data_IF_690671641339
#
_entry.id   IF_690671641339
#
_cell.length_a   1.000
_cell.length_b   1.000
_cell.length_c   1.000
_cell.angle_alpha   90.00
_cell.angle_beta   90.00
_cell.angle_gamma   90.00
#
_symmetry.space_group_name_H-M   'P 1'
#
loop_
_entity.id
_entity.type
_entity.pdbx_description
1 polymer ?
#
# COMPACT_ATOMS: atom_id res chain seq x y z
N UNK A 1 -70.20 -32.25 3.47
CA UNK A 1 -69.77 -31.18 4.78
C UNK A 1 -68.83 -30.55 3.99
N UNK A 2 -68.53 -29.18 4.13
CA UNK A 2 -67.96 -27.98 4.24
C UNK A 2 -66.32 -28.27 3.48
N UNK A 3 -66.02 -27.84 2.43
CA UNK A 3 -64.32 -27.32 1.83
C UNK A 3 -64.20 -26.46 3.02
N UNK A 4 -62.48 -26.81 3.06
CA UNK A 4 -61.63 -25.60 3.28
C UNK A 4 -60.06 -25.78 2.54
N UNK A 5 -60.10 -24.65 1.49
CA UNK A 5 -58.55 -24.85 1.23
C UNK A 5 -57.80 -23.78 1.55
N UNK A 6 -56.79 -24.29 2.55
CA UNK A 6 -55.50 -23.37 3.20
C UNK A 6 -54.84 -23.23 2.25
N UNK A 7 -54.21 -22.16 1.95
CA UNK A 7 -53.84 -21.20 1.25
C UNK A 7 -52.29 -21.05 2.16
N UNK A 8 -51.27 -21.83 1.72
CA UNK A 8 -50.00 -21.50 2.79
C UNK A 8 -48.88 -20.51 1.95
N UNK A 9 -49.32 -19.09 2.53
CA UNK A 9 -48.19 -17.92 2.23
C UNK A 9 -46.91 -18.24 2.09
N UNK A 10 -45.80 -18.58 0.93
CA UNK A 10 -45.07 -18.38 1.11
C UNK A 10 -44.10 -17.36 1.56
N UNK A 11 -43.54 -16.96 2.38
CA UNK A 11 -43.13 -15.61 2.99
C UNK A 11 -41.37 -15.92 2.45
N UNK A 12 -41.19 -15.32 1.83
CA UNK A 12 -39.78 -14.75 1.14
C UNK A 12 -38.78 -13.81 2.09
N UNK A 13 -38.03 -14.28 2.88
CA UNK A 13 -37.65 -13.29 3.37
C UNK A 13 -36.09 -13.28 2.17
N UNK A 14 -36.36 -11.75 1.50
CA UNK A 14 -35.08 -11.35 0.75
C UNK A 14 -33.65 -10.58 2.13
N UNK A 15 -32.81 -11.40 2.62
CA UNK A 15 -31.71 -10.50 3.54
C UNK A 15 -31.21 -9.92 2.23
N UNK A 16 -31.54 -8.83 1.43
CA UNK A 16 -30.71 -8.30 0.51
C UNK A 16 -29.07 -7.68 1.90
N UNK A 17 -28.15 -8.01 1.30
CA UNK A 17 -26.78 -7.41 1.54
C UNK A 17 -27.07 -6.54 1.08
N UNK A 18 -27.29 -4.98 1.23
CA UNK A 18 -26.82 -3.57 0.98
C UNK A 18 -25.33 -3.69 1.14
N UNK A 19 -24.58 -3.34 0.10
CA UNK A 19 -23.48 -3.32 -0.39
C UNK A 19 -23.31 -1.51 -0.20
N UNK A 20 -22.71 -1.33 0.72
CA UNK A 20 -22.14 0.02 0.90
C UNK A 20 -21.01 0.28 0.56
N UNK A 21 -21.39 0.72 -1.07
CA UNK A 21 -20.94 1.59 -1.86
C UNK A 21 -20.03 2.76 -1.05
N UNK A 22 -19.36 3.34 -0.22
CA UNK A 22 -18.91 4.11 0.04
C UNK A 22 -18.22 5.03 -0.88
N UNK A 23 -18.87 6.35 -1.81
CA UNK A 23 -18.26 6.78 -2.57
C UNK A 23 -17.09 7.74 -2.32
N UNK A 24 -16.19 7.43 -1.68
CA UNK A 24 -15.24 8.57 -1.57
C UNK A 24 -15.25 9.56 -2.59
N UNK A 25 -15.59 10.38 -2.68
CA UNK A 25 -15.04 11.81 -3.78
C UNK A 25 -13.32 11.93 -3.45
N UNK A 26 -12.78 11.57 -4.64
CA UNK A 26 -11.74 11.56 -4.69
C UNK A 26 -11.60 12.22 -5.78
N UNK A 27 -10.94 13.87 -5.39
CA UNK A 27 -10.38 14.90 -6.50
C UNK A 27 -10.14 13.90 -7.87
N UNK A 28 -10.75 14.41 -9.00
CA UNK A 28 -10.12 13.97 -9.99
C UNK A 28 -8.98 14.19 -10.72
N UNK A 29 -8.29 15.03 -9.57
CA UNK A 29 -6.53 14.94 -10.21
C UNK A 29 -5.85 14.36 -8.65
N UNK A 30 -6.22 13.47 -7.79
CA UNK A 30 -5.77 12.63 -6.91
C UNK A 30 -4.31 11.80 -7.73
N UNK A 31 -3.19 11.94 -6.81
CA UNK A 31 -2.12 11.10 -7.23
C UNK A 31 -2.74 9.62 -6.73
N UNK A 32 -2.73 8.83 -7.44
CA UNK A 32 -2.68 7.77 -6.89
C UNK A 32 -1.29 6.71 -7.27
N UNK A 33 -1.78 5.54 -6.26
CA UNK A 33 -0.16 4.55 -6.26
C UNK A 33 -0.33 3.58 -7.18
N UNK A 34 0.76 2.32 -8.04
CA UNK A 34 0.22 1.47 -8.36
C UNK A 34 1.78 0.42 -8.60
N UNK A 35 1.26 -0.90 -7.96
CA UNK A 35 2.08 -2.07 -7.71
C UNK A 35 3.10 -1.86 -8.41
N UNK A 36 4.34 -2.05 -8.35
CA UNK A 36 5.54 -2.63 -9.32
C UNK A 36 6.58 -3.09 -8.76
N UNK A 37 7.20 -3.95 -9.94
CA UNK A 37 8.24 -4.95 -9.05
C UNK A 37 9.17 -4.63 -8.70
N UNK A 38 10.48 -4.99 -8.24
CA UNK A 38 11.72 -4.57 -7.35
C UNK A 38 12.85 -4.36 -8.95
N UNK A 39 12.41 -4.84 -10.39
CA UNK A 39 13.11 -4.57 -11.65
C UNK A 39 12.48 -3.29 -12.43
N UNK A 40 11.51 -2.53 -11.57
CA UNK A 40 11.19 -1.04 -11.94
C UNK A 40 11.89 0.02 -11.50
N UNK A 41 12.86 0.03 -10.32
CA UNK A 41 14.11 0.63 -9.95
C UNK A 41 15.00 0.56 -10.53
N UNK A 42 15.56 1.60 -11.05
CA UNK A 42 16.83 1.74 -11.90
C UNK A 42 18.09 1.59 -10.83
N UNK A 43 19.29 1.34 -11.15
CA UNK A 43 20.79 1.71 -10.56
C UNK A 43 20.46 2.61 -9.64
N UNK A 44 20.15 3.84 -10.21
CA UNK A 44 20.48 5.16 -9.05
C UNK A 44 19.47 5.45 -7.98
N UNK A 45 18.32 4.28 -8.57
CA UNK A 45 17.31 4.42 -7.20
C UNK A 45 18.11 4.29 -5.78
N UNK A 46 17.64 5.00 -4.73
CA UNK A 46 18.59 4.28 -3.69
C UNK A 46 18.12 2.83 -2.82
N UNK A 47 18.99 2.46 -2.55
CA UNK A 47 18.95 1.26 -1.82
C UNK A 47 19.30 1.22 -0.12
N UNK A 48 18.75 1.04 0.73
CA UNK A 48 19.28 0.83 2.26
C UNK A 48 19.04 -1.14 2.52
N UNK A 49 19.77 -1.31 3.14
CA UNK A 49 20.20 -2.70 3.33
C UNK A 49 20.24 -3.35 4.93
N UNK A 50 19.89 -1.78 5.57
CA UNK A 50 20.23 -2.25 6.98
C UNK A 50 21.27 -2.63 7.67
N UNK A 51 22.23 -3.15 6.88
CA UNK A 51 23.63 -3.38 6.76
C UNK A 51 24.49 -2.35 7.38
N UNK A 52 24.49 -1.14 6.66
CA UNK A 52 25.09 -0.13 6.82
C UNK A 52 25.34 0.77 8.60
N UNK A 53 24.25 0.37 9.14
CA UNK A 53 24.52 0.60 10.81
C UNK A 53 24.43 -0.60 11.49
N UNK A 54 24.92 -0.77 13.12
CA UNK A 54 24.92 -1.96 14.11
C UNK A 54 23.99 -2.44 14.05
N UNK A 55 23.69 -3.83 14.83
CA UNK A 55 22.77 -4.42 15.50
C UNK A 55 22.41 -3.79 16.76
N UNK A 56 20.79 -3.23 16.55
CA UNK A 56 20.35 -2.98 17.39
C UNK A 56 20.39 -1.21 17.77
N UNK A 57 20.76 -0.62 16.69
CA UNK A 57 20.34 0.47 16.21
C UNK A 57 19.10 1.07 15.88
N UNK A 58 18.32 1.51 17.03
CA UNK A 58 16.85 2.35 16.91
C UNK A 58 17.05 3.19 16.06
N UNK A 59 15.71 3.77 15.80
CA UNK A 59 15.00 4.27 14.96
C UNK A 59 15.84 5.32 13.97
N UNK A 60 16.67 4.28 12.60
CA UNK A 60 17.73 4.86 12.49
C UNK A 60 17.70 5.87 11.33
N UNK A 61 18.46 6.82 11.43
CA UNK A 61 18.23 8.06 10.13
C UNK A 61 19.10 7.95 9.08
N UNK A 62 19.21 7.19 8.32
CA UNK A 62 20.09 7.64 6.99
C UNK A 62 20.07 8.37 5.89
N UNK A 63 21.38 9.24 6.62
CA UNK A 63 21.60 10.29 5.23
C UNK A 63 21.95 9.46 3.69
N UNK A 64 22.00 10.67 3.13
CA UNK A 64 22.51 9.94 1.54
C UNK A 64 24.12 9.27 2.03
N UNK A 65 24.94 10.24 2.09
CA UNK A 65 26.28 9.38 2.09
C UNK A 65 25.92 8.11 2.86
N UNK A 66 25.10 7.50 4.04
CA UNK A 66 25.07 6.73 4.62
C UNK A 66 24.88 5.20 3.88
N UNK A 67 24.11 5.20 2.69
CA UNK A 67 23.55 4.32 2.00
C UNK A 67 24.54 4.58 0.20
N UNK A 68 25.50 5.57 -0.01
CA UNK A 68 25.72 5.98 -1.07
C UNK A 68 25.22 6.46 -2.49
N UNK A 69 24.38 7.16 -1.66
CA UNK A 69 23.27 8.40 -2.27
C UNK A 69 23.98 9.80 -2.65
N UNK A 70 23.87 10.40 -3.91
CA UNK A 70 24.18 11.63 -4.21
C UNK A 70 23.68 12.63 -3.17
N UNK A 71 24.54 13.52 -2.31
CA UNK A 71 23.96 14.03 -1.15
C UNK A 71 23.68 15.53 -1.75
N UNK A 72 23.27 16.22 -2.56
CA UNK A 72 22.53 17.05 -3.53
C UNK A 72 20.71 16.61 -3.77
N UNK A 73 20.94 15.59 -4.62
CA UNK A 73 19.55 14.87 -4.55
C UNK A 73 18.78 13.86 -3.58
N UNK A 74 19.89 12.75 -3.18
CA UNK A 74 18.90 11.76 -2.58
C UNK A 74 18.47 12.30 -1.28
N UNK A 75 17.74 11.61 -0.64
CA UNK A 75 16.87 12.02 0.79
C UNK A 75 17.62 11.81 1.56
N UNK A 76 17.17 12.42 2.78
CA UNK A 76 17.69 11.39 4.13
C UNK A 76 16.23 10.86 4.58
N UNK A 77 16.26 9.64 5.29
CA UNK A 77 15.36 8.18 5.51
C UNK A 77 15.18 8.48 6.68
N UNK A 78 14.22 8.70 7.54
CA UNK A 78 14.06 7.85 9.11
C UNK A 78 13.19 7.38 9.81
N UNK A 79 13.34 6.90 10.40
CA UNK A 79 12.45 5.48 10.91
C UNK A 79 11.94 5.57 12.01
N UNK A 80 9.98 4.90 12.35
CA UNK A 80 9.59 5.02 13.53
C UNK A 80 8.42 4.00 13.61
N UNK A 81 7.63 4.10 14.50
CA UNK A 81 6.74 3.34 14.28
C UNK A 81 5.03 4.02 14.02
N UNK A 82 4.76 4.66 13.89
CA UNK A 82 3.45 5.24 13.29
C UNK A 82 3.83 7.16 12.81
N UNK A 83 3.12 8.00 12.53
CA UNK A 83 3.17 8.92 12.25
C UNK A 83 2.03 9.46 13.39
N UNK A 84 2.35 10.86 13.53
CA UNK A 84 1.27 12.18 14.47
C UNK A 84 0.32 11.56 13.84
N UNK A 85 -0.81 11.51 15.17
CA UNK A 85 -2.44 11.12 14.74
C UNK A 85 -2.58 10.24 14.52
N UNK A 86 -1.97 8.94 14.44
CA UNK A 86 -1.84 7.69 14.61
C UNK A 86 -1.93 7.64 16.21
N UNK A 87 -2.24 5.56 16.13
CA UNK A 87 -1.89 5.13 17.38
C UNK A 87 -1.64 3.56 17.05
N UNK A 88 -1.95 2.56 17.73
CA UNK A 88 -1.88 0.77 17.81
C UNK A 88 -3.67 0.97 18.20
N UNK A 89 -3.90 0.22 17.52
CA UNK A 89 -5.63 0.10 17.74
C UNK A 89 -5.70 -0.67 18.90
N UNK A 90 -6.78 -0.04 19.24
CA UNK A 90 -7.86 -0.26 20.96
C UNK A 90 -8.67 -1.46 20.85
N UNK A 91 -8.54 -2.14 19.34
CA UNK A 91 -10.04 -2.42 19.05
C UNK A 91 -9.24 -3.50 17.62
N UNK A 92 -8.36 -4.31 17.60
CA UNK A 92 -7.83 -4.77 16.46
C UNK A 92 -8.55 -6.16 15.41
N UNK A 93 -9.59 -6.73 16.29
CA UNK A 93 -10.43 -7.53 15.80
C UNK A 93 -11.31 -6.78 14.62
N UNK A 94 -11.41 -5.65 14.70
CA UNK A 94 -12.43 -4.61 13.77
C UNK A 94 -11.49 -4.05 13.07
N UNK A 95 -10.71 -3.53 13.38
CA UNK A 95 -9.63 -2.85 12.53
C UNK A 95 -8.97 -3.37 12.09
N UNK A 96 -8.19 -4.43 11.76
CA UNK A 96 -6.91 -5.63 10.91
C UNK A 96 -7.62 -6.97 11.79
N UNK A 97 -8.94 -7.21 11.41
CA UNK A 97 -9.32 -8.02 12.14
C UNK A 97 -8.35 -10.02 11.75
N UNK A 98 -8.05 -10.70 12.81
CA UNK A 98 -6.89 -11.50 12.86
C UNK A 98 -5.81 -10.82 13.17
N UNK A 99 -5.25 -9.61 13.08
CA UNK A 99 -3.68 -9.24 13.36
C UNK A 99 -3.79 -9.00 14.39
N UNK A 100 -2.35 -8.88 14.77
CA UNK A 100 -2.35 -8.44 16.60
C UNK A 100 -2.65 -7.18 16.66
N UNK A 101 -2.75 -6.42 17.90
CA UNK A 101 -2.87 -5.05 18.17
C UNK A 101 -1.50 -4.37 18.42
N UNK A 102 -0.53 -4.94 18.51
CA UNK A 102 0.75 -4.43 18.56
C UNK A 102 1.79 -4.19 16.99
N UNK A 103 0.73 -4.35 15.53
CA UNK A 103 1.14 -4.30 14.62
C UNK A 103 0.06 -3.25 13.62
N UNK A 104 -1.23 -3.20 14.54
CA UNK A 104 -1.92 -3.26 13.73
C UNK A 104 -2.53 -1.71 13.99
N UNK A 105 -1.71 -0.44 13.12
CA UNK A 105 -2.32 0.94 13.23
C UNK A 105 -3.64 1.81 13.02
N UNK A 106 -4.21 2.53 13.54
CA UNK A 106 -5.21 3.58 12.87
C UNK A 106 -5.36 4.66 13.03
N UNK A 107 -6.08 5.26 13.01
CA UNK A 107 -5.95 7.36 12.62
C UNK A 107 -5.40 7.67 11.37
N UNK A 108 -5.56 8.72 11.43
CA UNK A 108 -4.92 9.62 9.76
C UNK A 108 -4.00 10.56 10.23
N UNK A 109 -2.67 10.54 9.37
CA UNK A 109 -1.66 11.41 9.83
C UNK A 109 -2.01 12.62 10.08
N UNK A 110 -1.64 13.86 11.13
CA UNK A 110 -1.91 14.81 10.44
C UNK A 110 -0.83 15.24 9.95
N UNK A 111 -1.20 16.72 9.33
CA UNK A 111 -0.46 17.51 8.30
C UNK A 111 0.60 18.76 8.76
N UNK A 112 2.03 19.19 8.66
CA UNK A 112 2.64 18.09 8.20
C UNK A 112 2.95 16.37 8.58
N UNK A 113 3.21 15.79 7.68
CA UNK A 113 3.49 14.46 8.11
C UNK A 113 4.61 14.52 8.66
N UNK A 114 4.60 14.10 9.77
CA UNK A 114 6.07 14.10 10.78
C UNK A 114 6.11 12.46 11.61
N UNK A 115 6.95 11.84 11.61
CA UNK A 115 7.27 10.75 13.15
C UNK A 115 6.46 10.93 14.10
N UNK A 116 5.72 10.21 14.82
CA UNK A 116 5.29 10.30 16.52
C UNK A 116 6.32 9.95 17.20
N UNK A 117 7.08 10.75 17.98
CA UNK A 117 8.35 10.52 18.81
C UNK A 117 7.74 9.50 19.89
N UNK A 118 6.76 9.17 20.38
CA UNK A 118 6.10 8.58 21.34
C UNK A 118 5.55 6.89 20.82
N UNK A 119 5.47 6.51 19.16
CA UNK A 119 5.60 5.58 18.81
C UNK A 119 6.31 4.82 19.00
N UNK A 120 6.11 3.45 18.85
CA UNK A 120 7.03 1.78 19.02
C UNK A 120 8.46 2.24 18.39
N UNK A 121 9.27 2.25 18.69
CA UNK A 121 10.49 1.87 18.18
C UNK A 121 10.69 0.84 17.30
N UNK A 122 11.66 1.63 16.14
CA UNK A 122 12.00 0.46 15.48
C UNK A 122 13.26 -0.24 15.43
N UNK A 123 14.29 -1.29 15.36
CA UNK A 123 15.66 -1.53 15.19
C UNK A 123 16.09 -2.37 14.56
N UNK A 124 17.43 -2.63 14.33
CA UNK A 124 18.19 -3.46 13.32
C UNK A 124 18.45 -4.59 13.88
N UNK A 125 18.18 -5.99 13.78
CA UNK A 125 18.31 -7.11 14.09
C UNK A 125 18.57 -7.87 13.19
N UNK A 126 19.09 -9.15 13.39
CA UNK A 126 19.12 -10.18 12.70
C UNK A 126 17.85 -11.20 12.89
N UNK A 127 17.14 -11.78 11.09
CA UNK A 127 16.38 -12.59 10.70
C UNK A 127 16.99 -13.91 10.46
N UNK A 128 16.96 -15.19 10.81
CA UNK A 128 17.34 -16.39 10.01
C UNK A 128 16.35 -16.61 9.15
N UNK A 129 15.06 -16.36 9.42
CA UNK A 129 14.24 -16.89 7.87
C UNK A 129 14.34 -15.72 6.80
N UNK A 130 14.77 -14.37 6.34
CA UNK A 130 15.16 -13.10 6.01
C UNK A 130 16.35 -13.94 4.88
N UNK A 131 15.93 -13.96 3.75
CA UNK A 131 17.64 -14.52 2.62
C UNK A 131 18.57 -13.51 2.79
N UNK A 132 18.65 -12.25 3.10
CA UNK A 132 19.47 -10.90 3.44
C UNK A 132 19.67 -10.84 5.30
N UNK A 133 20.09 -10.37 5.99
CA UNK A 133 20.50 -10.25 7.36
C UNK A 133 21.48 -9.34 7.31
N UNK A 134 21.44 -8.25 8.06
CA UNK A 134 20.20 -7.73 9.36
C UNK A 134 19.00 -7.27 8.41
N UNK A 135 18.03 -7.05 9.36
CA UNK A 135 16.86 -6.04 8.60
C UNK A 135 15.88 -5.31 9.60
N UNK A 136 15.15 -4.52 9.52
CA UNK A 136 14.76 -3.51 10.21
C UNK A 136 13.52 -4.39 10.65
N UNK A 137 12.91 -4.30 12.18
CA UNK A 137 12.30 -4.59 12.71
C UNK A 137 11.53 -3.30 13.85
N UNK A 138 9.86 -3.67 13.42
CA UNK A 138 9.08 -2.79 14.71
C UNK A 138 9.06 -3.41 16.26
N UNK A 139 8.62 -2.48 16.97
CA UNK A 139 8.73 -3.54 18.41
C UNK A 139 6.99 -3.40 18.76
N UNK A 140 6.91 -4.70 19.36
CA UNK A 140 7.47 -6.22 19.94
C UNK A 140 8.74 -5.96 18.26
N UNK A 141 9.43 -7.34 18.90
CA UNK A 141 10.15 -7.55 17.83
C UNK A 141 9.60 -8.54 16.50
N UNK A 142 9.91 -8.63 15.38
CA UNK A 142 8.48 -8.75 14.11
C UNK A 142 6.88 -8.75 14.31
N UNK A 143 6.87 -7.72 14.95
CA UNK A 143 5.28 -7.38 15.70
C UNK A 143 4.96 -5.78 15.51
N UNK A 144 5.51 -5.05 15.54
CA UNK A 144 5.55 -3.83 15.56
C UNK A 144 5.19 -3.45 14.01
N UNK A 145 4.77 -2.00 13.62
CA UNK A 145 4.72 -1.67 12.38
C UNK A 145 6.39 -0.42 12.28
N UNK A 146 6.19 -0.26 11.00
CA UNK A 146 7.90 0.35 10.81
C UNK A 146 7.00 1.23 9.40
N UNK A 147 7.59 2.48 10.08
CA UNK A 147 6.86 3.81 9.42
C UNK A 147 8.69 4.44 8.59
N UNK A 148 8.52 5.26 7.33
CA UNK A 148 9.20 5.87 6.82
C UNK A 148 8.96 7.30 5.85
N UNK A 149 9.65 8.07 6.77
CA UNK A 149 9.74 9.25 6.94
C UNK A 149 10.93 10.07 5.64
N UNK A 150 10.72 10.56 4.42
CA UNK A 150 11.81 10.62 3.63
C UNK A 150 11.61 12.34 3.70
N UNK A 151 12.76 13.31 3.55
CA UNK A 151 12.74 14.80 3.69
C UNK A 151 12.38 15.01 2.20
N UNK A 152 12.39 14.45 1.21
CA UNK A 152 12.27 14.91 0.15
C UNK A 152 11.32 13.77 -0.61
N UNK A 153 10.07 14.38 -1.31
CA UNK A 153 8.81 13.23 -1.91
C UNK A 153 9.46 12.53 -3.30
N UNK A 154 9.54 11.21 -3.02
CA UNK A 154 9.41 10.03 -3.66
C UNK A 154 8.65 9.82 -4.97
N UNK A 155 8.94 9.49 -6.27
CA UNK A 155 8.38 8.85 -7.42
C UNK A 155 7.70 7.53 -6.82
N UNK A 156 8.63 6.61 -6.41
CA UNK A 156 8.03 5.13 -5.98
C UNK A 156 9.01 4.56 -4.86
N UNK A 157 8.50 4.25 -3.91
CA UNK A 157 9.49 3.07 -2.73
C UNK A 157 8.84 1.81 -2.78
N UNK A 158 9.59 0.85 -2.58
CA UNK A 158 9.22 -0.27 -2.13
C UNK A 158 10.59 -1.32 -1.26
N UNK A 159 10.02 -2.40 -0.43
CA UNK A 159 10.96 -3.16 -0.26
C UNK A 159 10.50 -4.49 0.31
N UNK A 160 12.11 -5.15 0.41
CA UNK A 160 11.37 -6.79 0.47
C UNK A 160 11.08 -6.93 2.42
N UNK A 161 9.44 -7.45 2.01
CA UNK A 161 8.90 -7.75 3.51
C UNK A 161 8.45 -9.35 3.29
N UNK A 162 8.52 -9.72 5.17
CA UNK A 162 7.94 -11.22 5.68
C UNK A 162 9.17 -11.48 6.76
N UNK A 163 9.30 -12.81 6.77
CA UNK A 163 8.52 -13.74 6.31
C UNK A 163 6.96 -13.85 6.43
N UNK A 164 6.09 -14.00 5.49
CA UNK A 164 5.12 -14.26 5.58
C UNK A 164 4.30 -15.25 5.72
N UNK A 165 3.82 -16.00 6.83
CA UNK A 165 2.91 -16.68 7.05
C UNK A 165 1.43 -17.04 6.48
N UNK A 166 0.78 -15.81 6.38
CA UNK A 166 -0.13 -15.66 5.70
C UNK A 166 -0.61 -14.84 4.50
N UNK A 167 -1.47 -14.56 3.07
CA UNK A 167 -1.19 -13.60 2.37
C UNK A 167 -2.23 -12.83 3.00
N UNK A 168 -2.60 -11.01 2.61
CA UNK A 168 -2.87 -9.89 3.19
C UNK A 168 -3.26 -9.93 4.43
N UNK A 169 -1.89 -10.16 5.06
CA UNK A 169 -1.61 -10.19 6.44
C UNK A 169 -1.01 -8.86 6.55
N UNK A 170 -0.38 -7.98 5.82
CA UNK A 170 0.24 -6.69 6.00
C UNK A 170 0.03 -5.77 4.79
N UNK A 171 0.42 -4.48 4.70
CA UNK A 171 0.12 -4.12 3.78
C UNK A 171 1.34 -2.76 3.96
N UNK A 172 2.05 -2.10 2.74
CA UNK A 172 2.61 -0.96 2.82
C UNK A 172 1.78 0.25 2.29
N UNK A 173 1.54 0.99 2.80
CA UNK A 173 0.59 2.37 2.61
C UNK A 173 1.62 3.15 2.34
N UNK A 174 1.56 4.37 1.35
CA UNK A 174 1.88 5.96 0.94
C UNK A 174 1.22 6.81 1.35
N UNK A 175 1.87 7.60 1.98
CA UNK A 175 1.30 8.82 2.12
C UNK A 175 2.05 10.49 1.66
N UNK A 176 1.57 10.84 1.03
CA UNK A 176 1.66 12.75 0.51
C UNK A 176 2.23 13.60 2.06
N UNK A 177 3.00 14.27 1.25
CA UNK A 177 3.49 15.30 2.89
C UNK A 177 2.62 15.73 3.70
N UNK A 178 1.29 15.97 2.97
CA UNK A 178 0.44 16.02 3.58
C UNK A 178 -0.54 15.58 5.03
N UNK A 179 0.09 14.44 4.98
CA UNK A 179 -0.80 13.21 5.75
C UNK A 179 -1.64 12.54 4.81
N UNK A 180 -2.21 12.72 3.57
CA UNK A 180 -2.85 12.28 3.02
C UNK A 180 -2.39 10.70 2.15
N UNK A 181 -2.88 10.04 2.35
CA UNK A 181 -2.81 8.72 2.19
C UNK A 181 -2.82 8.31 -0.16
N UNK A 182 -1.88 7.76 -0.46
CA UNK A 182 -2.07 7.52 -2.15
C UNK A 182 -2.36 6.31 -2.74
N UNK A 183 -2.37 5.74 -1.44
CA UNK A 183 -2.85 4.14 -1.86
C UNK A 183 -1.91 2.69 -1.26
N UNK A 184 -2.09 2.24 -0.99
CA UNK A 184 -1.40 1.02 -0.45
C UNK A 184 -1.37 -0.30 -1.05
N UNK A 185 -0.42 -1.19 -0.90
CA UNK A 185 -0.04 -2.48 -1.36
C UNK A 185 0.22 -3.54 -0.65
N UNK A 186 -1.05 -4.63 -0.16
CA UNK A 186 -0.88 -5.60 0.42
C UNK A 186 0.17 -7.16 0.42
N UNK A 187 0.70 -7.79 0.98
CA UNK A 187 1.51 -9.24 0.20
C UNK A 187 0.26 -9.75 0.36
N UNK A 188 0.67 -10.77 -1.23
CA UNK A 188 0.02 -11.32 -1.77
C UNK A 188 0.41 -13.05 -2.09
N UNK A 189 1.55 -13.04 -1.25
CA UNK A 189 2.23 -14.59 -0.87
C UNK A 189 2.62 -14.88 0.36
N UNK A 190 2.80 -15.69 0.65
CA UNK A 190 4.00 -16.40 2.01
C UNK A 190 5.14 -16.02 1.63
N UNK A 191 6.37 -16.49 2.83
CA UNK A 191 7.63 -15.65 2.45
C UNK A 191 8.04 -14.74 1.93
N UNK A 192 9.13 -14.49 1.67
CA UNK A 192 9.56 -12.85 1.29
C UNK A 192 9.13 -12.39 0.32
N UNK A 193 8.17 -11.43 0.17
CA UNK A 193 7.66 -10.83 -0.77
C UNK A 193 8.34 -9.29 -1.33
N UNK A 194 8.75 -8.65 -2.53
CA UNK A 194 8.93 -7.06 -2.71
C UNK A 194 7.16 -6.75 -3.01
N UNK A 195 7.42 -6.18 -1.85
CA UNK A 195 6.22 -4.60 -1.59
C UNK A 195 7.10 -3.73 -2.51
N UNK A 196 6.41 -3.17 -3.97
CA UNK A 196 6.98 -2.23 -4.59
C UNK A 196 5.94 -1.01 -4.94
N UNK A 197 5.75 0.00 -4.84
CA UNK A 197 4.58 1.00 -5.35
C UNK A 197 5.49 2.37 -6.19
N UNK A 198 4.37 2.63 -7.24
CA UNK A 198 4.45 3.94 -7.61
C UNK A 198 3.38 5.19 -8.03
N UNK A 199 3.58 6.53 -7.84
CA UNK A 199 2.56 7.09 -8.73
C UNK A 199 2.23 6.93 -9.62
N UNK A 200 0.86 6.93 -9.84
CA UNK A 200 0.58 6.54 -11.26
C UNK A 200 0.31 7.62 -12.38
N UNK A 201 1.29 8.85 -12.42
CA UNK A 201 1.43 9.72 -12.96
C UNK A 201 3.19 9.98 -12.93
N UNK A 202 3.83 9.24 -12.47
CA UNK A 202 5.73 9.32 -12.28
C UNK A 202 5.77 10.70 -11.74
N UNK A 203 5.26 11.69 -10.67
CA UNK A 203 5.57 12.55 -10.31
C UNK A 203 5.84 12.39 -8.75
N UNK A 204 6.77 13.03 -8.32
CA UNK A 204 7.37 12.68 -6.75
C UNK A 204 6.04 13.45 -5.50
N UNK A 205 5.28 12.40 -5.10
CA UNK A 205 4.35 12.70 -3.95
C UNK A 205 4.51 11.83 -2.55
N UNK A 206 5.18 10.65 -2.92
CA UNK A 206 5.33 9.93 -1.67
C UNK A 206 6.05 10.73 -0.82
N UNK A 207 6.01 10.82 0.22
CA UNK A 207 6.24 11.89 1.53
C UNK A 207 7.20 10.62 2.38
N UNK A 208 6.42 9.24 2.63
CA UNK A 208 6.32 8.50 3.66
C UNK A 208 6.16 7.00 3.40
N UNK A 209 6.34 5.99 3.90
CA UNK A 209 5.86 4.88 3.62
C UNK A 209 5.39 4.27 5.01
N UNK A 210 4.31 3.32 5.21
CA UNK A 210 3.68 2.53 6.44
C UNK A 210 3.66 1.25 6.66
N UNK A 211 4.08 0.59 6.89
CA UNK A 211 4.33 -0.95 6.76
C UNK A 211 3.83 -1.79 8.29
N UNK A 212 2.36 -2.04 8.06
CA UNK A 212 1.84 -2.50 9.43
C UNK A 212 0.65 -3.45 8.73
N UNK A 213 0.04 -4.51 10.05
CA UNK A 213 -0.74 -5.75 9.79
C UNK A 213 -2.22 -4.81 9.41
N UNK A 214 -2.89 -5.89 8.46
CA UNK A 214 -4.14 -5.59 8.16
C UNK A 214 -4.97 -6.64 8.10
N UNK A 215 -4.12 -7.44 8.53
CA UNK A 215 -4.83 -9.29 9.03
C UNK A 215 -3.87 -10.21 9.50
N UNK A 216 -4.32 -10.80 10.08
CA UNK A 216 -3.84 -12.29 10.56
C UNK A 216 -2.11 -12.75 9.84
N UNK A 217 -0.86 -12.58 10.87
CA UNK A 217 0.50 -12.80 10.50
C UNK A 217 0.90 -13.40 11.92
N UNK A 218 1.01 -14.49 11.73
CA UNK A 218 1.76 -15.45 12.78
C UNK A 218 2.98 -15.28 13.19
N UNK A 219 3.89 -15.39 11.97
CA UNK A 219 5.56 -15.42 12.33
C UNK A 219 6.27 -13.49 12.02
N UNK A 220 5.05 -13.16 12.17
CA UNK A 220 5.28 -11.68 12.22
C UNK A 220 6.18 -11.10 10.74
N UNK A 221 6.82 -9.80 11.08
CA UNK A 221 7.23 -9.07 9.83
C UNK A 221 9.05 -8.18 10.10
N UNK A 222 9.45 -7.94 9.28
CA UNK A 222 10.31 -7.20 9.05
C UNK A 222 10.64 -6.73 7.46
N UNK A 223 11.52 -5.69 7.31
CA UNK A 223 11.23 -5.22 6.18
C UNK A 223 13.22 -5.25 5.92
N UNK A 224 13.48 -5.12 4.65
CA UNK A 224 14.68 -5.32 3.92
C UNK A 224 14.77 -4.76 2.59
N UNK A 225 15.95 -4.27 2.28
CA UNK A 225 16.18 -4.10 0.65
C UNK A 225 15.01 -2.94 -0.29
N UNK A 226 15.31 -2.18 1.27
CA UNK A 226 14.15 -0.70 1.02
C UNK A 226 15.07 -0.14 -0.23
N UNK A 227 14.50 -0.28 -1.27
CA UNK A 227 14.45 0.80 -2.34
C UNK A 227 13.03 2.25 -2.31
N UNK A 228 13.79 3.23 -3.11
CA UNK A 228 12.93 4.62 -3.41
C UNK A 228 13.84 5.18 -4.51
N UNK A 229 12.95 6.10 -5.19
CA UNK A 229 13.40 6.57 -6.51
C UNK A 229 12.62 8.20 -6.96
N UNK A 230 13.32 8.44 -7.20
CA UNK A 230 13.40 10.13 -7.37
C UNK A 230 12.41 9.46 -9.18
N UNK A 231 11.65 10.97 -9.54
CA UNK A 231 11.33 11.00 -11.18
C UNK A 231 12.63 10.79 -11.98
N UNK A 232 12.46 9.58 -12.93
CA UNK A 232 12.99 9.08 -13.96
C UNK A 232 13.89 7.88 -13.50
N UNK A 233 14.22 7.61 -11.88
CA UNK A 233 14.82 6.48 -10.98
C UNK A 233 13.66 5.34 -10.86
N UNK A 234 12.51 5.02 -11.21
CA UNK A 234 11.62 4.44 -11.24
C UNK A 234 10.85 4.23 -12.82
N UNK A 235 10.89 3.03 -13.34
CA UNK A 235 9.63 3.08 -14.23
C UNK A 235 8.59 2.61 -14.05
N UNK A 236 7.72 3.57 -14.19
CA UNK A 236 6.29 3.15 -14.00
C UNK A 236 5.61 2.01 -15.23
N UNK A 237 4.70 0.89 -14.52
CA UNK A 237 4.15 0.69 -15.73
C UNK A 237 3.65 1.37 -16.60
N UNK A 238 3.83 0.58 -17.93
CA UNK A 238 3.49 1.36 -19.24
C UNK A 238 1.74 1.14 -19.24
N UNK A 239 1.03 2.11 -19.39
CA UNK A 239 -0.62 2.13 -19.35
C UNK A 239 -0.08 2.13 -20.78
N UNK A 240 -0.25 1.15 -21.59
CA UNK A 240 -0.64 1.18 -22.80
C UNK A 240 -2.03 2.28 -22.79
N UNK A 241 -2.09 3.47 -23.92
CA UNK A 241 -3.23 3.73 -24.15
C UNK A 241 -4.47 2.85 -24.39
N UNK A 242 -5.53 2.80 -24.05
CA UNK A 242 -6.49 1.79 -24.66
C UNK A 242 -7.04 2.72 -25.50
N UNK A 243 -7.03 2.42 -26.53
CA UNK A 243 -7.66 2.91 -28.10
C UNK A 243 -9.49 3.32 -27.95
N UNK A 244 -9.09 5.07 -27.60
CA UNK A 244 -10.59 5.61 -27.46
C UNK A 244 -11.40 5.04 -28.68
N UNK A 245 -10.61 3.92 -29.51
CA UNK A 245 -11.67 3.54 -31.28
C UNK A 245 -12.44 2.11 -30.77
N UNK A 246 -12.54 1.74 -29.65
CA UNK A 246 -13.13 0.72 -29.22
C UNK A 246 -14.46 0.80 -28.66
N UNK A 247 -14.67 1.89 -28.00
CA UNK A 247 -15.77 2.48 -27.53
C UNK A 247 -16.31 3.38 -29.21
N UNK A 248 -15.17 4.22 -29.45
CA UNK A 248 -15.64 4.54 -30.89
C UNK A 248 -16.36 3.92 -31.64
N UNK A 249 -15.79 2.39 -32.14
CA UNK A 249 -15.93 1.65 -33.04
C UNK A 249 -17.58 0.95 -32.68
N UNK A 250 -17.95 0.93 -31.44
CA UNK A 250 -18.85 0.24 -31.36
C UNK A 250 -20.03 1.34 -31.39
N UNK A 251 -20.18 2.45 -31.00
CA UNK A 251 -20.87 3.60 -31.00
C UNK A 251 -21.04 3.64 -32.84
N UNK A 252 -20.16 3.54 -33.66
CA UNK A 252 -20.47 4.02 -34.96
C UNK A 252 -21.29 2.50 -35.35
N UNK A 253 -20.49 1.60 -35.05
CA UNK A 253 -21.97 0.05 -35.01
C UNK A 253 -22.68 -0.10 -34.78
N UNK A 254 -23.71 1.15 -33.96
CA UNK A 254 -24.79 1.08 -33.50
C UNK A 254 -25.48 1.80 -34.47
N UNK A 255 -24.45 3.23 -34.72
CA UNK A 255 -25.42 4.00 -35.92
C UNK A 255 -25.70 3.70 -36.82
N UNK A 256 -24.86 2.91 -37.52
CA UNK A 256 -24.83 2.20 -38.77
C UNK A 256 -25.89 1.27 -39.23
N UNK A 257 -26.22 0.32 -38.18
CA UNK A 257 -27.16 -0.68 -37.87
C UNK A 257 -28.48 -0.51 -37.85
N UNK A 258 -28.89 1.32 -37.15
CA UNK A 258 -30.54 2.01 -36.88
C UNK A 258 -30.75 2.20 -38.40
N UNK A 259 -29.57 2.66 -39.08
CA UNK A 259 -29.87 3.47 -40.23
C UNK A 259 -30.41 2.53 -41.49
N UNK A 260 -29.97 1.22 -41.16
CA UNK A 260 -30.15 -0.02 -42.32
C UNK A 260 -31.67 0.01 -42.29
N UNK A 261 -32.28 -0.52 -40.82
CA UNK A 261 -33.54 -0.86 -40.75
C UNK A 261 -34.59 0.15 -40.90
N UNK A 262 -34.56 1.11 -40.54
CA UNK A 262 -35.24 2.37 -40.78
C UNK A 262 -35.78 2.11 -42.80
N UNK A 263 -34.85 1.63 -43.38
CA UNK A 263 -35.28 1.71 -44.80
C UNK A 263 -35.57 0.80 -45.40
N UNK A 264 -35.90 -0.58 -44.68
CA UNK A 264 -36.43 -1.57 -45.38
C UNK A 264 -37.88 -1.62 -44.54
N UNK A 265 -38.63 -0.69 -43.66
CA UNK A 265 -40.14 -0.53 -43.36
C UNK A 265 -41.32 0.62 -44.24
N UNK A 266 -40.84 0.55 -45.56
CA UNK A 266 -41.31 1.77 -46.56
C UNK A 266 -41.73 1.02 -47.67
#
# INVERSE_FOLDING_TARGET
MKTSIAIKKLSTVVTGSAAFLALSNFPANAVSVVRIPQSSFTPQAGLITFSEFGLGTVNPTYTPAAYGGNPLTAPTVTFGGFYQGQSLSANPGVDCPGGAATGCVVGTPTGPLSLDPASPNTFITNDGSAPNSPVLSGTPLFNGPITILFDKDMAGVGLDGGFFDAPNSTAITAFARDGSVLGQVSNTGTGIEFLGLVTSDGSAAIAGLQFSLIGPEPAGFAIDSLRFGLPGQVNPPRTTPEPASVLGLLAIGFLGAGSVLKRKLK
#
